data_IF_282264310394
#
_entry.id   IF_282264310394
#
_cell.length_a   1.000
_cell.length_b   1.000
_cell.length_c   1.000
_cell.angle_alpha   90.00
_cell.angle_beta   90.00
_cell.angle_gamma   90.00
#
_symmetry.space_group_name_H-M   'P 1'
#
loop_
_entity.id
_entity.type
_entity.pdbx_description
1 polymer ?
#
# COMPACT_ATOMS: atom_id res chain seq x y z
N UNK A 1 -22.71 35.41 54.76
CA UNK A 1 -22.81 36.04 53.52
C UNK A 1 -21.06 35.27 52.90
N UNK A 2 -20.37 35.13 53.91
CA UNK A 2 -18.66 34.88 53.24
C UNK A 2 -18.82 32.78 53.11
N UNK A 3 -19.46 32.14 53.52
CA UNK A 3 -19.81 31.00 53.36
C UNK A 3 -19.82 30.26 51.81
N UNK A 4 -21.06 31.08 50.98
CA UNK A 4 -21.83 31.24 50.26
C UNK A 4 -20.88 31.67 49.19
N UNK A 5 -19.68 32.53 49.44
CA UNK A 5 -18.97 33.13 48.19
C UNK A 5 -17.79 31.97 48.18
N UNK A 6 -17.26 32.05 49.09
CA UNK A 6 -16.25 30.31 49.14
C UNK A 6 -16.81 29.08 48.66
N UNK A 7 -18.02 28.88 48.77
CA UNK A 7 -18.73 27.47 48.05
C UNK A 7 -18.78 28.08 46.62
N UNK A 8 -19.27 29.33 46.03
CA UNK A 8 -18.77 29.28 44.63
C UNK A 8 -17.74 29.78 44.18
N UNK A 9 -16.54 30.26 45.12
CA UNK A 9 -15.34 30.11 44.47
C UNK A 9 -14.83 28.65 44.10
N UNK A 10 -15.28 27.88 45.12
CA UNK A 10 -14.70 26.40 44.81
C UNK A 10 -15.13 25.99 43.92
N UNK A 11 -16.60 26.06 43.52
CA UNK A 11 -17.47 25.17 42.78
C UNK A 11 -17.22 26.41 41.37
N UNK A 12 -16.33 26.97 40.97
CA UNK A 12 -15.32 28.20 39.49
C UNK A 12 -14.28 27.53 39.89
N UNK A 13 -13.78 26.78 40.54
CA UNK A 13 -12.48 26.66 40.48
C UNK A 13 -12.25 25.03 39.89
N UNK A 14 -13.53 24.02 40.48
CA UNK A 14 -13.94 22.39 39.94
C UNK A 14 -14.27 23.08 38.50
N UNK A 15 -15.01 23.52 38.01
CA UNK A 15 -15.51 24.42 36.79
C UNK A 15 -13.88 24.65 35.92
N UNK A 16 -13.08 25.21 36.52
CA UNK A 16 -11.90 25.75 35.85
C UNK A 16 -11.16 24.63 35.70
N UNK A 17 -10.89 23.92 36.50
CA UNK A 17 -10.41 22.49 36.87
C UNK A 17 -10.79 21.34 35.39
N UNK A 18 -12.12 21.70 35.45
CA UNK A 18 -12.18 20.43 34.12
C UNK A 18 -12.52 21.24 33.45
N UNK A 19 -12.25 22.21 32.56
CA UNK A 19 -11.73 23.34 31.86
C UNK A 19 -10.34 23.09 30.97
N UNK A 20 -9.40 22.57 32.38
CA UNK A 20 -7.98 22.48 31.97
C UNK A 20 -8.14 21.13 31.32
N UNK A 21 -7.92 20.86 29.93
CA UNK A 21 -7.74 19.40 29.14
C UNK A 21 -7.58 18.54 29.62
N UNK A 22 -7.92 17.55 30.08
CA UNK A 22 -7.35 16.42 31.24
C UNK A 22 -6.13 15.98 30.28
N UNK A 23 -4.80 15.75 31.25
CA UNK A 23 -3.86 15.81 30.66
C UNK A 23 -3.26 14.47 29.80
N UNK A 24 -4.58 13.82 30.09
CA UNK A 24 -4.44 12.23 29.11
C UNK A 24 -5.44 12.62 27.96
N UNK A 25 -6.09 13.61 27.83
CA UNK A 25 -6.95 14.00 26.32
C UNK A 25 -5.72 14.78 25.68
N UNK A 26 -5.05 15.60 26.27
CA UNK A 26 -3.94 16.34 25.38
C UNK A 26 -2.56 15.39 25.14
N UNK A 27 -2.51 14.54 25.65
CA UNK A 27 -1.15 13.25 25.43
C UNK A 27 -2.07 12.17 23.82
N UNK A 28 -3.35 12.00 24.20
CA UNK A 28 -4.18 11.12 23.30
C UNK A 28 -4.45 12.09 22.01
N UNK A 29 -4.27 13.56 21.86
CA UNK A 29 -4.68 14.22 20.95
C UNK A 29 -3.02 14.50 20.23
N UNK A 30 -1.96 14.25 20.80
CA UNK A 30 -0.74 14.44 20.66
C UNK A 30 -0.23 13.64 19.83
N UNK A 31 -0.37 12.04 20.63
CA UNK A 31 -0.37 11.13 19.62
C UNK A 31 -0.88 10.61 18.45
N UNK A 32 -2.56 11.67 18.14
CA UNK A 32 -2.91 10.98 17.01
C UNK A 32 -2.11 12.00 16.23
N UNK A 33 -2.11 13.10 16.38
CA UNK A 33 -1.33 14.32 15.49
C UNK A 33 0.28 13.60 15.06
N UNK A 34 0.88 13.09 15.96
CA UNK A 34 2.55 12.27 15.45
C UNK A 34 2.06 10.88 14.32
N UNK A 35 0.45 11.16 14.14
CA UNK A 35 0.19 9.84 13.27
C UNK A 35 -0.10 10.32 12.18
N UNK A 36 -0.66 11.68 11.56
CA UNK A 36 -0.96 12.42 10.58
C UNK A 36 -0.12 12.58 9.67
N UNK A 37 1.02 11.95 9.81
CA UNK A 37 2.51 11.89 8.66
C UNK A 37 2.41 10.34 7.82
N UNK A 38 2.10 9.54 9.04
CA UNK A 38 1.95 8.23 8.53
C UNK A 38 1.06 7.83 7.94
N UNK A 39 0.20 8.31 8.25
CA UNK A 39 -1.60 8.55 7.71
C UNK A 39 -1.30 8.56 6.21
N UNK A 40 -0.90 9.88 6.06
CA UNK A 40 -1.16 10.69 4.41
C UNK A 40 0.43 9.84 4.09
N UNK A 41 1.57 9.22 4.13
CA UNK A 41 2.18 8.60 3.58
C UNK A 41 1.16 6.97 2.95
N UNK A 42 0.68 6.36 3.71
CA UNK A 42 -0.38 5.58 3.54
C UNK A 42 -1.60 6.00 2.67
N UNK A 43 -1.99 7.03 2.25
CA UNK A 43 -2.92 7.63 1.35
C UNK A 43 -2.15 7.84 -0.03
N UNK A 44 -0.53 8.36 0.19
CA UNK A 44 0.41 8.16 -1.58
C UNK A 44 0.41 6.82 -1.93
N UNK A 45 0.58 5.63 -1.09
CA UNK A 45 0.53 4.42 -1.22
C UNK A 45 -0.05 4.17 -1.87
N UNK A 46 -1.81 4.04 -1.46
CA UNK A 46 -2.64 3.50 -1.87
C UNK A 46 -3.29 4.46 -3.14
N UNK A 47 -2.90 5.42 -3.36
CA UNK A 47 -3.28 5.77 -4.72
C UNK A 47 -2.24 5.55 -5.63
N UNK A 48 -0.96 5.09 -5.50
CA UNK A 48 0.10 4.58 -6.12
C UNK A 48 -0.54 2.90 -6.85
N UNK A 49 -1.17 2.25 -5.73
CA UNK A 49 -1.68 1.30 -5.79
C UNK A 49 -3.30 1.03 -6.78
N UNK A 50 -3.54 1.66 -6.56
CA UNK A 50 -4.88 1.96 -7.10
C UNK A 50 -4.31 2.23 -9.08
N UNK A 51 -3.59 3.39 -9.08
CA UNK A 51 -2.79 3.60 -10.01
C UNK A 51 -2.25 2.44 -10.87
N UNK A 52 -1.72 1.62 -9.81
CA UNK A 52 -1.19 0.16 -11.11
C UNK A 52 -1.89 -0.66 -11.49
N UNK A 53 -3.58 -0.30 -10.66
CA UNK A 53 -4.80 -1.47 -11.29
C UNK A 53 -4.55 -0.83 -12.09
N UNK A 54 -5.18 0.00 -12.36
CA UNK A 54 -5.36 0.93 -13.71
C UNK A 54 -4.55 1.42 -14.94
N UNK A 55 -3.71 1.36 -14.31
CA UNK A 55 -2.39 1.42 -15.76
C UNK A 55 -1.92 0.41 -16.34
N UNK A 56 -1.78 -0.23 -15.34
CA UNK A 56 -1.26 -1.78 -15.75
C UNK A 56 -2.21 -2.81 -16.85
N UNK A 57 -3.69 -2.75 -16.52
CA UNK A 57 -5.02 -3.13 -17.34
C UNK A 57 -4.63 -2.19 -18.91
N UNK A 58 -4.50 -1.03 -18.93
CA UNK A 58 -4.38 -0.35 -19.73
C UNK A 58 -3.37 -0.71 -20.65
N UNK A 59 -1.67 -0.76 -19.87
CA UNK A 59 -0.85 -1.23 -20.63
C UNK A 59 -1.24 -2.91 -21.46
N UNK A 60 -1.87 -3.75 -20.41
CA UNK A 60 -2.25 -4.93 -21.57
C UNK A 60 -2.61 -4.96 -22.21
N UNK A 61 -3.88 -3.81 -22.22
CA UNK A 61 -4.80 -3.48 -23.28
C UNK A 61 -3.90 -3.24 -24.60
N UNK A 62 -2.61 -2.72 -24.76
CA UNK A 62 -2.18 -2.10 -25.85
C UNK A 62 -0.91 -2.69 -26.17
N UNK A 63 -0.39 -4.17 -25.64
CA UNK A 63 0.09 -5.04 -25.75
C UNK A 63 -0.11 -6.09 -26.37
N UNK A 64 0.44 -7.35 -27.22
CA UNK A 64 0.24 -8.56 -27.62
C UNK A 64 -0.29 -9.35 -26.32
N UNK A 65 -1.01 -9.82 -26.34
CA UNK A 65 -1.77 -10.65 -24.86
C UNK A 65 -1.87 -12.38 -26.10
N UNK A 66 -1.45 -12.66 -26.42
CA UNK A 66 -1.28 -14.09 -27.48
C UNK A 66 -0.23 -14.74 -26.46
N UNK A 67 -1.09 -16.08 -26.44
CA UNK A 67 -0.17 -16.63 -25.07
C UNK A 67 0.72 -17.62 -26.20
N UNK A 68 0.88 -17.80 -27.43
CA UNK A 68 1.46 -18.64 -27.86
C UNK A 68 1.71 -17.88 -29.87
N UNK A 69 2.93 -17.47 -30.29
CA UNK A 69 2.55 -17.14 -31.53
C UNK A 69 1.84 -17.94 -32.58
N UNK A 70 1.58 -19.13 -31.82
CA UNK A 70 0.97 -19.69 -32.94
C UNK A 70 -0.83 -20.29 -32.32
N UNK A 71 -1.09 -19.41 -31.70
CA UNK A 71 -2.84 -19.02 -31.04
C UNK A 71 -3.46 -17.72 -31.15
N UNK A 72 -4.31 -17.88 -31.87
CA UNK A 72 -5.06 -16.46 -31.55
C UNK A 72 -5.76 -16.31 -30.12
N UNK A 73 -5.54 -17.61 -29.09
CA UNK A 73 -6.37 -17.35 -28.44
C UNK A 73 -5.83 -15.76 -27.61
N UNK A 74 -6.42 -14.93 -27.12
CA UNK A 74 -5.80 -13.62 -26.40
C UNK A 74 -6.58 -13.69 -24.77
N UNK A 75 -5.37 -13.69 -24.12
CA UNK A 75 -5.97 -13.50 -22.38
C UNK A 75 -6.60 -12.37 -22.08
N UNK A 76 -7.60 -11.73 -21.56
CA UNK A 76 -8.61 -10.74 -21.12
C UNK A 76 -7.09 -10.14 -19.96
N UNK A 77 -7.08 -8.47 -20.50
CA UNK A 77 -6.00 -7.29 -19.90
C UNK A 77 -6.11 -7.45 -17.94
N UNK A 78 -6.99 -7.72 -17.69
CA UNK A 78 -7.76 -8.19 -16.22
C UNK A 78 -6.95 -9.20 -15.92
N UNK A 79 -6.88 -9.86 -16.31
CA UNK A 79 -6.53 -11.44 -15.54
C UNK A 79 -5.61 -11.69 -15.44
N UNK A 80 -4.08 -10.87 -15.84
CA UNK A 80 -2.75 -10.43 -15.69
C UNK A 80 -2.24 -10.20 -13.95
N UNK A 81 -3.82 -9.77 -13.52
CA UNK A 81 -3.73 -9.42 -12.09
C UNK A 81 -4.04 -10.72 -11.31
N UNK A 82 -3.63 -12.37 -11.51
CA UNK A 82 -3.23 -13.07 -10.79
C UNK A 82 -2.33 -13.01 -10.72
N UNK A 83 -1.01 -12.84 -11.52
CA UNK A 83 0.36 -12.81 -11.14
C UNK A 83 0.21 -11.85 -9.88
N UNK A 84 0.08 -11.11 -9.42
CA UNK A 84 0.06 -10.27 -8.29
C UNK A 84 -0.61 -11.28 -7.11
N UNK A 85 -1.35 -11.53 -7.80
CA UNK A 85 -2.13 -12.31 -6.23
C UNK A 85 -0.97 -13.97 -5.95
N UNK A 86 -0.59 -14.58 -7.56
CA UNK A 86 -0.14 -15.52 -6.99
C UNK A 86 1.45 -15.30 -6.11
N UNK A 87 1.56 -14.04 -6.56
CA UNK A 87 3.27 -13.60 -5.90
C UNK A 87 3.05 -13.39 -4.20
N UNK A 88 1.77 -12.80 -3.89
CA UNK A 88 1.11 -12.50 -2.58
C UNK A 88 1.14 -13.59 -1.63
N UNK A 89 0.42 -14.80 -2.58
CA UNK A 89 0.43 -15.96 -1.81
C UNK A 89 1.35 -16.60 -1.48
N UNK A 90 2.90 -16.51 -2.82
CA UNK A 90 3.67 -17.01 -2.25
C UNK A 90 4.62 -16.28 -0.93
N UNK A 91 4.69 -15.29 -0.86
CA UNK A 91 5.17 -14.17 -0.18
C UNK A 91 4.77 -14.51 1.39
N UNK A 92 3.68 -15.01 1.86
CA UNK A 92 2.72 -14.98 3.24
C UNK A 92 3.62 -16.42 3.68
N UNK A 93 3.82 -17.89 2.97
CA UNK A 93 4.55 -18.48 3.69
C UNK A 93 5.91 -18.28 4.15
N UNK A 94 6.51 -17.60 3.13
CA UNK A 94 8.22 -16.80 2.98
C UNK A 94 8.14 -15.93 4.27
N UNK A 95 7.51 -15.16 4.27
CA UNK A 95 7.00 -14.01 5.59
C UNK A 95 7.10 -14.98 6.40
N UNK A 96 6.11 -15.71 6.97
CA UNK A 96 5.29 -16.30 8.21
C UNK A 96 6.84 -17.15 8.72
N UNK A 97 7.73 -18.28 7.73
CA UNK A 97 8.14 -19.23 8.23
C UNK A 97 9.86 -19.07 7.68
N UNK A 98 9.71 -18.17 7.52
CA UNK A 98 11.39 -17.65 6.81
C UNK A 98 11.68 -16.30 7.70
N UNK A 99 10.98 -15.07 7.41
CA UNK A 99 11.28 -13.80 7.87
C UNK A 99 10.78 -13.88 9.56
N UNK A 100 9.62 -13.74 9.31
CA UNK A 100 9.74 -13.73 11.16
C UNK A 100 10.65 -14.75 12.36
N UNK A 101 11.43 -15.65 12.68
CA UNK A 101 11.71 -16.29 12.57
C UNK A 101 13.40 -15.72 12.62
N UNK A 102 13.66 -15.25 11.18
CA UNK A 102 15.14 -14.81 11.10
C UNK A 102 14.91 -13.74 11.54
N UNK A 103 14.19 -12.73 11.84
CA UNK A 103 13.92 -11.44 12.17
C UNK A 103 14.06 -11.59 13.99
N UNK A 104 13.36 -12.33 14.33
CA UNK A 104 13.34 -12.92 16.24
C UNK A 104 14.45 -13.15 16.53
N UNK A 105 15.28 -14.08 15.67
CA UNK A 105 16.64 -14.38 16.14
C UNK A 105 18.06 -13.19 16.15
N UNK A 106 17.45 -12.21 14.92
CA UNK A 106 18.25 -11.24 14.99
C UNK A 106 18.00 -10.02 15.66
N UNK A 107 16.93 -9.38 16.48
CA UNK A 107 16.61 -8.21 16.91
C UNK A 107 16.61 -8.65 18.16
N UNK A 108 16.28 -10.03 18.74
CA UNK A 108 16.00 -10.49 19.87
C UNK A 108 14.43 -9.51 20.67
N UNK A 109 13.71 -9.48 20.40
CA UNK A 109 12.45 -8.92 20.47
C UNK A 109 10.99 -9.51 19.80
N UNK A 110 9.74 -9.91 20.62
CA UNK A 110 8.97 -10.54 20.57
C UNK A 110 8.80 -10.04 18.80
N UNK A 111 8.55 -9.15 18.32
CA UNK A 111 8.01 -9.17 16.90
C UNK A 111 8.80 -8.92 15.72
N UNK A 112 10.00 -9.06 16.21
CA UNK A 112 11.39 -9.33 15.06
C UNK A 112 11.90 -7.74 14.61
N UNK A 113 10.68 -7.48 13.24
CA UNK A 113 10.87 -6.37 12.85
C UNK A 113 10.07 -4.96 13.39
N UNK A 114 10.15 -4.13 12.93
CA UNK A 114 9.15 -3.05 13.22
C UNK A 114 8.36 -2.67 12.42
N UNK A 115 7.40 -2.64 12.90
CA UNK A 115 5.90 -1.84 12.38
C UNK A 115 6.41 -1.16 10.82
N UNK A 116 6.58 -0.03 11.42
CA UNK A 116 7.47 1.06 10.38
C UNK A 116 8.05 0.60 9.28
N UNK A 117 9.17 -0.15 9.47
CA UNK A 117 9.96 -0.84 8.72
C UNK A 117 9.24 -1.80 8.08
N UNK A 118 8.58 -2.03 8.04
CA UNK A 118 7.76 -3.60 7.20
C UNK A 118 6.93 -2.21 6.37
N UNK A 119 6.28 -1.62 6.80
CA UNK A 119 5.50 -0.54 5.80
C UNK A 119 6.37 0.01 5.30
N UNK A 120 7.31 0.66 5.71
CA UNK A 120 8.65 1.52 4.51
C UNK A 120 8.90 0.31 3.35
N UNK A 121 9.43 -0.64 3.49
CA UNK A 121 9.63 -1.61 2.67
C UNK A 121 9.25 -1.60 1.79
N UNK A 122 7.24 -2.19 1.63
CA UNK A 122 6.29 -2.11 1.28
C UNK A 122 6.08 -0.64 0.36
N UNK A 123 6.47 0.56 0.75
CA UNK A 123 6.32 1.49 0.59
C UNK A 123 7.59 2.28 -1.21
N UNK A 124 8.46 1.68 -0.38
CA UNK A 124 9.31 1.17 -1.43
C UNK A 124 9.28 0.55 -2.78
N UNK A 125 9.02 -0.39 -2.17
CA UNK A 125 8.81 -1.59 -3.70
C UNK A 125 7.73 -0.92 -4.12
N UNK A 126 7.01 -0.19 -4.00
CA UNK A 126 5.75 0.61 -4.73
C UNK A 126 6.33 1.03 -6.00
N UNK A 127 7.40 2.19 -5.17
CA UNK A 127 8.37 2.94 -5.84
C UNK A 127 8.94 2.60 -6.74
N UNK A 128 9.51 1.27 -6.63
CA UNK A 128 10.37 0.85 -7.32
C UNK A 128 9.28 0.44 -8.63
N UNK A 129 8.31 0.09 -8.07
CA UNK A 129 7.27 -0.82 -9.02
C UNK A 129 6.91 0.13 -10.22
N UNK A 130 6.26 1.70 -9.61
CA UNK A 130 5.65 2.70 -10.29
C UNK A 130 6.89 3.08 -11.65
N UNK A 131 8.24 3.16 -11.35
CA UNK A 131 9.60 3.41 -12.11
C UNK A 131 9.74 2.03 -13.04
N UNK A 132 9.61 0.70 -12.44
CA UNK A 132 9.87 -0.49 -13.65
C UNK A 132 8.50 -0.24 -14.68
N UNK A 133 7.62 -0.05 -14.36
CA UNK A 133 6.13 0.44 -15.10
C UNK A 133 6.07 1.64 -15.95
N UNK A 134 6.49 2.55 -15.50
CA UNK A 134 7.09 3.73 -16.32
C UNK A 134 8.24 3.05 -17.74
N UNK A 135 9.34 2.65 -17.27
CA UNK A 135 10.11 1.92 -18.14
C UNK A 135 9.76 1.27 -19.31
N UNK A 136 8.70 0.10 -18.80
CA UNK A 136 7.69 -0.76 -19.70
C UNK A 136 6.97 0.00 -20.56
N UNK A 137 6.76 0.71 -20.29
CA UNK A 137 5.87 1.59 -20.86
C UNK A 137 6.16 2.64 -22.28
N UNK A 138 7.53 3.04 -21.82
CA UNK A 138 8.47 3.80 -22.58
C UNK A 138 8.78 2.70 -23.62
N UNK A 139 9.27 1.50 -23.03
CA UNK A 139 9.83 0.38 -24.11
C UNK A 139 8.69 0.22 -25.19
N UNK A 140 7.29 0.16 -24.40
CA UNK A 140 6.05 -0.70 -25.34
C UNK A 140 5.59 0.58 -26.52
N UNK A 141 5.74 2.16 -26.14
CA UNK A 141 5.89 3.39 -27.23
C UNK A 141 6.71 3.15 -27.88
N UNK A 142 7.59 3.12 -27.22
CA UNK A 142 9.08 2.81 -28.56
C UNK A 142 8.82 2.28 -29.43
N UNK A 143 8.66 0.39 -29.57
CA UNK A 143 8.09 -0.07 -30.22
C UNK A 143 6.64 -0.20 -31.14
N UNK A 144 5.77 0.68 -30.69
CA UNK A 144 4.60 0.78 -31.06
C UNK A 144 4.86 2.15 -32.42
N UNK A 145 6.12 2.57 -31.97
CA UNK A 145 6.18 3.88 -33.19
C UNK A 145 7.53 3.42 -34.78
N UNK A 146 8.14 1.86 -34.08
CA UNK A 146 9.08 1.54 -34.44
C UNK A 146 8.53 0.36 -35.31
N UNK A 147 7.80 -0.20 -35.30
CA UNK A 147 7.49 -1.41 -35.74
C UNK A 147 6.45 -1.54 -36.00
N UNK A 148 5.76 -2.30 -37.18
CA UNK A 148 4.43 -2.74 -37.91
C UNK A 148 3.61 -2.91 -36.36
N UNK A 149 2.35 -2.26 -36.39
CA UNK A 149 1.51 -2.26 -35.08
C UNK A 149 0.96 -3.69 -35.60
N UNK A 150 0.14 -4.76 -34.54
CA UNK A 150 -0.72 -5.46 -34.86
C UNK A 150 -1.47 -5.25 -34.98
N UNK A 151 -2.24 -4.29 -34.77
CA UNK A 151 -4.19 -3.55 -34.99
C UNK A 151 -3.75 -2.75 -34.17
N UNK A 152 -5.06 -2.04 -33.93
CA UNK A 152 -5.42 -0.83 -32.80
C UNK A 152 -6.62 -1.68 -31.94
N UNK A 153 -6.15 -1.30 -30.64
CA UNK A 153 -6.98 -1.40 -29.50
C UNK A 153 -8.20 -1.21 -29.47
N UNK A 154 -9.75 -1.55 -29.23
CA UNK A 154 -10.89 -0.96 -29.00
C UNK A 154 -11.00 -0.09 -28.07
N UNK A 155 -10.34 0.12 -26.98
CA UNK A 155 -9.94 1.74 -26.15
C UNK A 155 -9.11 2.90 -27.14
N UNK A 156 -9.10 2.45 -28.49
CA UNK A 156 -8.49 3.39 -29.17
C UNK A 156 -6.82 3.71 -28.83
N UNK A 157 -5.44 2.98 -29.12
CA UNK A 157 -4.57 3.26 -29.75
C UNK A 157 -3.87 1.95 -30.16
N UNK A 158 -2.64 2.07 -30.75
CA UNK A 158 -1.60 1.50 -31.27
C UNK A 158 -1.33 0.16 -30.91
N UNK A 159 -1.65 -1.16 -31.38
CA UNK A 159 -1.15 -2.83 -30.06
C UNK A 159 0.19 -2.95 -30.56
N UNK A 160 0.88 -2.94 -29.65
CA UNK A 160 2.47 -2.86 -29.77
C UNK A 160 3.07 -4.43 -29.81
N UNK A 161 3.73 -4.63 -30.35
CA UNK A 161 3.74 -6.07 -31.07
C UNK A 161 4.93 -6.29 -29.34
N UNK A 162 5.11 -5.88 -28.38
CA UNK A 162 5.60 -6.28 -27.20
C UNK A 162 4.66 -7.26 -26.63
N UNK A 163 5.24 -8.29 -26.00
CA UNK A 163 4.53 -9.10 -25.42
C UNK A 163 4.36 -8.75 -23.80
N UNK A 164 3.05 -9.45 -23.79
CA UNK A 164 2.24 -9.05 -22.35
C UNK A 164 3.03 -9.60 -21.00
N UNK A 165 4.42 -10.44 -21.27
CA UNK A 165 5.39 -10.93 -20.09
C UNK A 165 5.83 -10.02 -19.47
N UNK A 166 5.87 -9.18 -20.18
CA UNK A 166 6.66 -7.79 -19.79
C UNK A 166 5.81 -7.02 -18.61
N UNK A 167 4.61 -7.43 -18.42
CA UNK A 167 3.96 -6.71 -17.31
C UNK A 167 4.41 -7.83 -16.03
N UNK A 168 4.71 -9.11 -15.59
CA UNK A 168 4.61 -10.02 -14.94
C UNK A 168 5.36 -9.68 -13.74
N UNK A 169 6.89 -9.05 -14.52
CA UNK A 169 7.44 -8.56 -13.11
C UNK A 169 6.78 -7.28 -12.04
N UNK A 170 6.44 -6.64 -12.73
CA UNK A 170 5.99 -5.55 -12.48
C UNK A 170 4.63 -6.07 -11.43
N UNK A 171 3.53 -7.24 -11.69
CA UNK A 171 2.74 -7.68 -10.92
C UNK A 171 3.60 -8.07 -9.74
N UNK A 172 4.54 -9.16 -10.45
CA UNK A 172 5.23 -9.48 -9.00
C UNK A 172 5.64 -9.10 -7.89
N UNK A 173 6.47 -7.80 -8.19
CA UNK A 173 7.05 -6.75 -6.92
C UNK A 173 5.65 -5.81 -6.06
N UNK A 174 4.65 -5.33 -7.12
CA UNK A 174 3.70 -5.10 -6.49
C UNK A 174 2.35 -6.40 -5.56
N UNK A 175 2.28 -7.52 -5.22
CA UNK A 175 2.45 -8.85 -4.97
C UNK A 175 3.08 -8.63 -3.74
N UNK A 176 4.20 -8.51 -3.92
CA UNK A 176 5.10 -8.96 -2.36
C UNK A 176 4.85 -7.32 -1.46
N UNK A 177 4.88 -6.48 -2.85
CA UNK A 177 4.36 -4.83 -1.97
C UNK A 177 3.50 -4.66 -0.77
N UNK A 178 2.28 -5.20 -1.24
CA UNK A 178 0.91 -5.44 -0.76
C UNK A 178 0.90 -6.35 0.51
N UNK A 179 1.87 -7.14 0.32
CA UNK A 179 2.25 -8.22 1.62
C UNK A 179 2.84 -7.75 2.54
N UNK A 180 3.73 -6.81 2.36
CA UNK A 180 4.89 -6.28 3.41
C UNK A 180 3.77 -4.72 3.43
N UNK A 181 2.94 -4.48 3.63
CA UNK A 181 2.19 -3.18 3.64
C UNK A 181 0.86 -3.65 4.31
N UNK A 182 0.26 -4.64 3.89
CA UNK A 182 -1.08 -4.65 4.83
C UNK A 182 -0.54 -5.21 6.35
N UNK A 183 0.16 -6.23 6.37
CA UNK A 183 0.72 -6.41 7.51
C UNK A 183 1.03 -5.20 8.67
N UNK A 184 2.22 -4.61 7.65
CA UNK A 184 2.59 -3.46 8.67
C UNK A 184 1.17 -2.37 9.46
N UNK A 185 0.17 -1.98 7.93
CA UNK A 185 -0.99 -1.02 8.43
C UNK A 185 -2.03 -1.72 9.49
N UNK A 186 -2.29 -3.10 9.15
CA UNK A 186 -3.35 -4.09 10.50
C UNK A 186 -2.66 -3.78 11.58
N UNK A 187 -1.15 -3.96 11.88
CA UNK A 187 -0.45 -3.64 13.16
C UNK A 187 -0.49 -2.27 14.00
N UNK A 188 -0.36 -1.09 12.69
CA UNK A 188 -0.68 -0.33 13.02
C UNK A 188 -1.54 0.49 13.61
N UNK A 189 -2.56 -0.29 13.29
CA UNK A 189 -4.51 0.22 13.59
C UNK A 189 -4.45 -0.32 14.58
N UNK A 190 -4.18 -1.65 14.89
CA UNK A 190 -4.42 -2.07 16.18
C UNK A 190 -3.28 -1.57 17.24
N UNK A 191 -2.24 -1.68 17.12
CA UNK A 191 -1.67 -0.63 18.45
C UNK A 191 -2.10 0.75 18.89
N UNK A 192 -2.77 1.50 17.76
CA UNK A 192 -2.65 3.01 18.06
C UNK A 192 -4.16 3.20 18.24
N UNK A 193 -5.33 2.20 17.96
CA UNK A 193 -6.93 2.26 17.97
C UNK A 193 -7.07 2.25 19.70
N UNK A 194 -7.44 3.15 20.76
CA UNK A 194 -7.61 2.43 22.27
C UNK A 194 -8.87 1.39 22.47
N UNK A 195 -7.99 0.47 23.19
CA UNK A 195 -9.19 -0.77 23.08
C UNK A 195 -10.88 -1.30 22.89
N UNK A 196 -11.14 0.57 23.72
CA UNK A 196 -12.49 0.67 23.15
C UNK A 196 -13.02 0.75 21.88
N UNK A 197 -12.19 0.80 21.00
CA UNK A 197 -12.62 1.57 19.80
C UNK A 197 -11.85 0.24 18.65
N UNK A 198 -12.08 -1.00 19.32
CA UNK A 198 -11.31 -2.06 18.82
C UNK A 198 -12.74 -2.94 18.35
N UNK A 199 -13.36 -3.01 17.59
CA UNK A 199 -14.60 -3.87 17.09
C UNK A 199 -13.80 -5.14 16.68
#
# INVERSE_FOLDING_TARGET
MTRVLVATIKKRRSKLLDRSCNIQQVEEVKCVIKLIPIWVACIIYFIAQVQMGTSSIAQALQTDRRVSQNSDFKIPAATYSVFSLLALTIWIPIYDQIIIPKARKITKTEDGISMLQRLGVGFFLAIITMIISGLVENKRRAIAISQPTLGFAKSGGKISAMSCYWLVPQYAIVGISEGFSIIGQLEFYNKQLPENMRT
#
